data_IF_567174393630
#
_entry.id   IF_567174393630
#
_cell.length_a   1.000
_cell.length_b   1.000
_cell.length_c   1.000
_cell.angle_alpha   90.00
_cell.angle_beta   90.00
_cell.angle_gamma   90.00
#
_symmetry.space_group_name_H-M   'P 1'
#
loop_
_entity.id
_entity.type
_entity.pdbx_description
1 polymer ?
#
# COMPACT_ATOMS: atom_id res chain seq x y z
N UNK A 1 27.47 24.40 1.19
CA UNK A 1 26.65 23.43 1.83
C UNK A 1 25.77 23.54 2.04
N UNK A 2 24.95 22.66 0.91
CA UNK A 2 23.66 22.83 1.05
C UNK A 2 22.38 23.00 1.91
N UNK A 3 22.57 23.57 2.71
CA UNK A 3 21.54 23.90 3.64
C UNK A 3 19.79 24.11 3.14
N UNK A 4 18.82 23.55 2.97
CA UNK A 4 17.58 23.17 2.73
C UNK A 4 17.31 23.21 1.31
N UNK A 5 17.33 21.49 0.67
CA UNK A 5 16.51 21.27 -0.54
C UNK A 5 15.22 21.03 -0.53
N UNK A 6 14.63 20.92 0.99
CA UNK A 6 12.78 20.54 0.97
C UNK A 6 12.17 21.92 0.99
N UNK A 7 11.08 21.73 0.24
CA UNK A 7 10.40 22.70 -0.75
C UNK A 7 9.09 23.48 0.63
N UNK A 8 9.14 24.47 0.57
CA UNK A 8 8.42 25.00 1.69
C UNK A 8 6.67 24.94 1.36
N UNK A 9 6.09 24.29 0.08
CA UNK A 9 5.09 23.39 -0.71
C UNK A 9 5.21 22.46 -1.69
N UNK A 10 4.33 21.67 -1.80
CA UNK A 10 4.03 20.77 -2.93
C UNK A 10 2.51 21.43 -3.29
N UNK A 11 2.32 21.46 -4.49
CA UNK A 11 0.61 21.83 -4.75
C UNK A 11 0.46 20.73 -6.05
N UNK A 12 -0.60 19.96 -5.69
CA UNK A 12 -0.78 19.21 -6.23
C UNK A 12 -2.47 19.99 -7.37
N UNK A 13 -2.61 20.01 -8.30
CA UNK A 13 -2.49 20.20 -9.67
C UNK A 13 -4.31 19.27 -9.56
N UNK A 14 -5.39 20.09 -9.27
CA UNK A 14 -6.84 19.18 -9.63
C UNK A 14 -7.88 19.64 -10.52
N UNK A 15 -7.48 20.56 -11.25
CA UNK A 15 -7.93 20.61 -12.81
C UNK A 15 -7.55 19.61 -13.86
N UNK A 16 -8.16 20.50 -14.91
CA UNK A 16 -8.15 19.39 -15.94
C UNK A 16 -8.48 18.06 -16.09
N UNK A 17 -9.23 17.60 -15.38
CA UNK A 17 -9.47 15.89 -15.66
C UNK A 17 -8.95 14.95 -14.36
N UNK A 18 -8.47 16.19 -13.30
CA UNK A 18 -7.46 16.06 -12.17
C UNK A 18 -8.83 16.02 -11.35
N UNK A 19 -9.88 16.03 -11.01
CA UNK A 19 -10.89 16.49 -9.83
C UNK A 19 -10.68 15.77 -9.38
N UNK A 20 -10.82 14.45 -9.09
CA UNK A 20 -11.06 13.39 -8.58
C UNK A 20 -9.29 12.73 -7.36
N UNK A 21 -8.50 13.73 -7.57
CA UNK A 21 -7.15 14.03 -6.62
C UNK A 21 -7.98 14.99 -5.57
N UNK A 22 -9.02 15.89 -5.92
CA UNK A 22 -9.55 16.73 -5.01
C UNK A 22 -10.51 16.08 -4.12
N UNK A 23 -11.12 14.98 -4.43
CA UNK A 23 -12.17 14.30 -3.83
C UNK A 23 -11.25 13.17 -2.93
N UNK A 24 -10.48 12.13 -3.65
CA UNK A 24 -9.69 11.48 -2.40
C UNK A 24 -9.26 12.42 -1.09
N UNK A 25 -8.26 13.26 -1.56
CA UNK A 25 -7.67 14.59 -0.37
C UNK A 25 -8.62 14.88 0.59
N UNK A 26 -9.82 15.25 -0.40
CA UNK A 26 -11.10 15.31 0.73
C UNK A 26 -11.78 14.44 1.60
N UNK A 27 -11.85 13.33 1.17
CA UNK A 27 -12.15 11.93 1.74
C UNK A 27 -10.69 11.56 2.84
N UNK A 28 -9.60 11.42 2.65
CA UNK A 28 -8.73 11.47 3.46
C UNK A 28 -8.46 12.54 4.78
N UNK A 29 -8.80 13.73 4.26
CA UNK A 29 -8.88 14.88 5.35
C UNK A 29 -9.95 14.16 6.54
N UNK A 30 -11.04 14.38 5.98
CA UNK A 30 -12.10 13.68 6.64
C UNK A 30 -11.92 12.68 7.47
N UNK A 31 -11.41 11.38 7.11
CA UNK A 31 -10.86 10.24 7.88
C UNK A 31 -9.76 10.52 9.16
N UNK A 32 -9.16 11.38 8.63
CA UNK A 32 -7.75 11.70 9.72
C UNK A 32 -8.68 12.78 10.74
N UNK A 33 -9.59 13.27 10.21
CA UNK A 33 -9.80 14.61 10.89
C UNK A 33 -9.33 15.69 11.34
N UNK A 34 -8.58 16.10 9.82
CA UNK A 34 -7.47 16.82 9.81
C UNK A 34 -7.00 17.80 9.04
N UNK A 35 -6.63 19.04 8.78
CA UNK A 35 -6.22 19.39 7.04
C UNK A 35 -5.82 18.64 6.11
N UNK A 36 -5.84 19.49 4.93
CA UNK A 36 -5.77 18.44 3.65
C UNK A 36 -4.53 18.47 3.19
N UNK A 37 -3.68 19.25 3.80
CA UNK A 37 -1.91 19.12 3.06
C UNK A 37 -1.93 17.64 4.42
N UNK A 38 -1.81 17.88 6.09
CA UNK A 38 -1.61 16.62 6.66
C UNK A 38 -2.00 15.18 6.55
N UNK A 39 -3.36 15.33 5.64
CA UNK A 39 -4.03 14.20 5.59
C UNK A 39 -3.21 13.50 4.15
N UNK A 40 -2.76 13.95 3.39
CA UNK A 40 -1.72 13.75 2.35
C UNK A 40 -0.22 13.66 2.62
N UNK A 41 0.29 14.07 3.71
CA UNK A 41 1.51 13.54 4.65
C UNK A 41 0.88 12.11 5.22
N UNK A 42 0.06 12.00 6.32
CA UNK A 42 -0.41 10.95 6.79
C UNK A 42 -0.54 9.75 6.14
N UNK A 43 -1.45 10.27 4.90
CA UNK A 43 -1.93 8.99 3.83
C UNK A 43 -0.18 8.18 3.15
N UNK A 44 0.65 9.42 3.07
CA UNK A 44 1.99 8.89 1.82
C UNK A 44 2.92 8.14 3.44
N UNK A 45 2.69 8.49 4.96
CA UNK A 45 3.43 7.81 5.83
C UNK A 45 2.51 6.28 6.04
N UNK A 46 1.72 6.37 6.45
CA UNK A 46 0.37 4.90 6.48
C UNK A 46 0.91 4.08 5.59
N UNK A 47 0.92 4.15 3.77
CA UNK A 47 0.91 3.49 2.57
C UNK A 47 1.63 2.34 3.13
N UNK A 48 2.93 2.86 3.39
CA UNK A 48 4.49 1.96 3.95
C UNK A 48 4.04 0.69 4.98
N UNK A 49 3.33 1.76 6.36
CA UNK A 49 3.08 0.84 7.13
C UNK A 49 2.12 -0.13 6.70
N UNK A 50 0.99 0.18 6.03
CA UNK A 50 -0.46 -1.02 5.60
C UNK A 50 0.39 -1.93 5.05
N UNK A 51 1.21 -1.45 3.43
CA UNK A 51 1.64 -2.39 2.86
C UNK A 51 2.71 -3.42 3.78
N UNK A 52 3.34 -3.19 4.55
CA UNK A 52 4.17 -4.34 5.51
C UNK A 52 3.29 -4.73 6.67
N UNK A 53 2.60 -4.35 6.79
CA UNK A 53 0.65 -5.16 7.53
C UNK A 53 0.50 -5.99 6.77
N UNK A 54 -0.06 -5.86 5.39
CA UNK A 54 -0.42 -6.69 4.75
C UNK A 54 0.22 -7.68 4.13
N UNK A 55 1.72 -7.86 3.92
CA UNK A 55 2.57 -8.85 3.83
C UNK A 55 2.60 -9.62 5.18
N UNK A 56 2.81 -9.16 6.37
CA UNK A 56 2.87 -9.90 7.40
C UNK A 56 1.64 -10.79 8.18
N UNK A 57 0.30 -10.18 7.64
CA UNK A 57 -0.46 -11.06 7.27
C UNK A 57 -0.56 -12.10 6.71
N UNK A 58 -0.04 -11.78 5.00
CA UNK A 58 -0.36 -12.90 4.34
C UNK A 58 0.91 -14.03 3.92
N UNK A 59 1.85 -13.55 4.52
CA UNK A 59 2.90 -14.46 5.55
C UNK A 59 2.33 -15.39 6.68
N UNK A 60 1.31 -15.62 7.57
CA UNK A 60 1.24 -15.96 8.80
C UNK A 60 1.32 -17.30 8.16
N UNK A 61 1.99 -18.69 8.93
CA UNK A 61 1.24 -19.76 8.45
C UNK A 61 0.83 -20.37 8.53
N UNK A 62 -0.68 -19.93 9.27
CA UNK A 62 -1.79 -20.29 9.32
C UNK A 62 -2.98 -20.31 8.39
N UNK A 63 -2.92 -19.05 7.69
CA UNK A 63 -3.64 -19.47 6.09
C UNK A 63 -3.05 -20.28 4.96
N UNK A 64 -4.33 -20.61 5.09
CA UNK A 64 -4.76 -21.17 3.66
C UNK A 64 -3.76 -20.63 2.21
N UNK A 65 -3.35 -21.71 1.47
CA UNK A 65 -3.79 -20.89 -0.02
C UNK A 65 -4.65 -19.90 -0.36
N UNK A 66 -6.19 -20.48 -0.41
CA UNK A 66 -7.03 -20.12 -0.74
C UNK A 66 -7.22 -18.48 0.20
N UNK A 67 -7.26 -18.96 1.36
CA UNK A 67 -7.20 -17.49 1.94
C UNK A 67 -6.56 -16.35 1.87
N UNK A 68 -4.70 -16.90 1.49
CA UNK A 68 -3.64 -15.61 1.36
C UNK A 68 -3.96 -15.02 -0.34
N UNK A 69 -4.83 -16.37 -1.46
CA UNK A 69 -5.16 -14.94 -2.67
C UNK A 69 -6.43 -14.60 -2.73
N UNK A 70 -7.35 -14.81 -1.67
CA UNK A 70 -8.65 -14.21 -1.16
C UNK A 70 -7.52 -12.71 -0.66
N UNK A 71 -7.13 -13.05 0.26
CA UNK A 71 -6.56 -12.08 1.40
C UNK A 71 -6.07 -10.67 0.23
N UNK A 72 -4.86 -11.14 -1.07
CA UNK A 72 -4.24 -10.57 -1.41
C UNK A 72 -4.63 -10.08 -2.85
N UNK A 73 -5.66 -10.54 -3.39
CA UNK A 73 -6.57 -10.08 -4.47
C UNK A 73 -7.36 -8.77 -3.83
N UNK A 74 -8.15 -8.87 -2.29
CA UNK A 74 -8.85 -7.95 -1.57
C UNK A 74 -7.95 -6.48 -1.24
N UNK A 75 -6.76 -6.90 -0.98
CA UNK A 75 -5.79 -6.01 -0.56
C UNK A 75 -5.08 -4.85 -1.82
N UNK A 76 -5.48 -5.70 -2.70
CA UNK A 76 -4.75 -5.04 -4.18
C UNK A 76 -5.77 -3.94 -4.41
N UNK A 77 -5.10 -2.64 -4.81
CA UNK A 77 -5.29 -1.44 -4.89
C UNK A 77 -5.24 -1.16 -6.37
N UNK A 78 -5.35 0.08 -7.36
CA UNK A 78 -5.02 0.33 -8.28
C UNK A 78 -3.74 0.81 -8.42
N UNK A 79 -2.77 1.11 -6.90
CA UNK A 79 -1.28 1.35 -6.63
C UNK A 79 -0.72 0.23 -6.27
N UNK A 80 -1.28 -1.09 -5.98
CA UNK A 80 -0.71 -1.80 -5.10
C UNK A 80 -0.86 -3.02 -5.67
N UNK A 81 -0.22 -4.37 -6.20
CA UNK A 81 -0.66 -5.64 -6.63
C UNK A 81 -0.40 -6.86 -5.30
N UNK A 82 -0.63 -7.90 -4.68
CA UNK A 82 -0.13 -8.45 -3.80
C UNK A 82 -0.36 -9.87 -4.51
N UNK A 83 1.04 -10.55 -4.96
CA UNK A 83 0.92 -11.81 -5.67
C UNK A 83 1.34 -12.65 -4.48
N UNK A 84 0.50 -13.75 -4.49
CA UNK A 84 1.05 -15.21 -3.78
C UNK A 84 1.69 -16.22 -4.67
N UNK A 85 3.08 -16.49 -4.40
CA UNK A 85 4.15 -17.36 -5.30
C UNK A 85 4.11 -18.47 -4.63
N UNK A 86 3.55 -19.78 -4.97
CA UNK A 86 3.93 -21.29 -3.88
C UNK A 86 5.05 -21.59 -5.01
N UNK A 87 6.04 -22.70 -4.14
CA UNK A 87 7.04 -22.94 -4.52
C UNK A 87 7.06 -24.84 -4.23
N UNK A 88 7.00 -25.31 -5.61
CA UNK A 88 7.19 -27.05 -5.52
C UNK A 88 8.58 -27.32 -5.25
N UNK A 89 8.98 -28.08 -4.11
CA UNK A 89 10.07 -28.56 -4.86
C UNK A 89 10.03 -30.06 -4.60
N UNK A 90 10.86 -30.95 -5.76
CA UNK A 90 10.96 -32.47 -5.90
C UNK A 90 11.55 -33.05 -4.57
N UNK A 91 12.01 -33.81 -4.32
CA UNK A 91 13.54 -34.83 -3.80
C UNK A 91 13.21 -36.30 -4.36
N UNK A 92 13.76 -36.91 -4.91
CA UNK A 92 14.14 -38.23 -5.64
C UNK A 92 14.13 -38.93 -4.64
N UNK A 93 13.62 -40.55 -4.75
CA UNK A 93 13.46 -41.31 -3.39
C UNK A 93 15.08 -42.34 -3.44
N UNK A 94 15.84 -41.90 -4.23
CA UNK A 94 16.88 -42.50 -4.55
C UNK A 94 18.48 -42.31 -3.55
N UNK A 95 18.08 -42.36 -2.42
CA UNK A 95 19.12 -42.62 -1.03
C UNK A 95 18.56 -42.64 -0.07
N UNK A 96 17.81 -43.99 -0.08
CA UNK A 96 17.86 -44.74 1.38
C UNK A 96 17.52 -46.33 1.20
#
# INVERSE_FOLDING_TARGET
MARNQIPGSVRIHTGDGNEWRYDVIKKAAKFYGCNRSDAVAFACEDIDTLVRAACRVLERDDLTLEQRQEIAETLSTRAVTFDVVTSISVKTKSEM
#
